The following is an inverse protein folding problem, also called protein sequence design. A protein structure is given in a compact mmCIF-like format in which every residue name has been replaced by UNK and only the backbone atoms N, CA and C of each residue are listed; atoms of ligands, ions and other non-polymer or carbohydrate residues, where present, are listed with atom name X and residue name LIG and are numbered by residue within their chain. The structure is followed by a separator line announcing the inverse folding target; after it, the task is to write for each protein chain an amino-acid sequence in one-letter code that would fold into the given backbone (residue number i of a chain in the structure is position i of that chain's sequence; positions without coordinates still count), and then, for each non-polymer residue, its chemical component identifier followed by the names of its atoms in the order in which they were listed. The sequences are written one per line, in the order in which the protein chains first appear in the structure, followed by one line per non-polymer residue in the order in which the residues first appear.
data_IF_032035345925
#
_entry.id   IF_032035345925
#
_cell.length_a   1.000
_cell.length_b   1.000
_cell.length_c   1.000
_cell.angle_alpha   90.00
_cell.angle_beta   90.00
_cell.angle_gamma   90.00
#
_symmetry.space_group_name_H-M   'P 1'
#
loop_
_entity.id
_entity.type
_entity.pdbx_description
1 polymer ?
#
# COMPACT_ATOMS: atom_id res chain seq x y z
N UNK A 1 4.89 -17.35 -28.32
CA UNK A 1 4.30 -16.69 -27.73
C UNK A 1 2.78 -17.02 -26.83
N UNK A 2 3.31 -17.06 -25.68
CA UNK A 2 2.48 -17.63 -24.74
C UNK A 2 1.88 -16.56 -24.04
N UNK A 3 0.40 -17.19 -24.23
CA UNK A 3 -1.16 -16.00 -23.86
C UNK A 3 -1.29 -15.85 -22.63
N UNK A 4 -0.93 -16.15 -21.87
CA UNK A 4 -0.97 -16.02 -19.89
C UNK A 4 -0.31 -14.56 -19.73
N UNK A 5 0.88 -13.62 -20.53
CA UNK A 5 0.85 -12.48 -19.99
C UNK A 5 -0.12 -11.33 -20.53
N UNK A 6 -0.42 -11.56 -21.55
CA UNK A 6 -2.02 -10.29 -21.91
C UNK A 6 -3.08 -10.24 -20.99
N UNK A 7 -3.06 -11.01 -20.37
CA UNK A 7 -4.17 -10.41 -19.25
C UNK A 7 -3.48 -9.97 -17.82
N UNK A 8 -2.76 -9.69 -17.62
CA UNK A 8 -2.20 -8.72 -16.68
C UNK A 8 -1.82 -7.77 -17.08
N UNK A 9 -1.55 -7.51 -18.54
CA UNK A 9 -1.33 -5.99 -19.02
C UNK A 9 -2.47 -5.38 -19.28
N UNK A 10 -3.28 -6.08 -19.09
CA UNK A 10 -4.99 -5.22 -19.49
C UNK A 10 -5.60 -4.46 -18.84
N UNK A 11 -4.99 -4.59 -16.88
CA UNK A 11 -4.86 -4.36 -16.12
C UNK A 11 -4.09 -2.94 -15.85
N UNK A 12 -3.21 -2.65 -16.89
CA UNK A 12 -2.75 -1.45 -16.45
C UNK A 12 -2.51 -0.66 -17.90
N UNK A 13 -4.10 -0.45 -18.38
CA UNK A 13 -3.98 0.36 -19.44
C UNK A 13 -3.88 1.59 -18.65
N UNK A 14 -3.39 3.35 -19.42
CA UNK A 14 -3.21 4.28 -19.02
C UNK A 14 -4.10 4.65 -17.89
N UNK A 15 -5.13 4.35 -17.18
CA UNK A 15 -5.91 4.12 -16.13
C UNK A 15 -4.74 4.18 -14.82
N UNK A 16 -4.08 3.68 -15.02
CA UNK A 16 -3.38 3.16 -13.53
C UNK A 16 -2.24 4.14 -13.09
N UNK A 17 -2.04 4.19 -14.62
CA UNK A 17 -0.96 6.30 -14.30
C UNK A 17 -1.68 7.25 -14.13
N UNK A 18 -2.91 6.99 -13.99
CA UNK A 18 -4.24 8.31 -13.78
C UNK A 18 -4.58 8.17 -12.19
N UNK A 19 -4.32 7.10 -11.86
CA UNK A 19 -4.54 6.47 -10.11
C UNK A 19 -3.38 6.94 -9.16
N UNK A 20 -2.25 6.65 -9.74
CA UNK A 20 -1.11 7.78 -9.03
C UNK A 20 -1.08 8.69 -9.01
N UNK A 21 -1.66 9.30 -10.08
CA UNK A 21 -1.74 10.64 -10.35
C UNK A 21 -2.68 11.43 -9.20
N UNK A 22 -3.52 10.53 -8.68
CA UNK A 22 -4.97 11.47 -8.02
C UNK A 22 -4.98 11.04 -5.98
N UNK A 23 -3.52 10.16 -6.30
CA UNK A 23 -3.01 9.96 -4.64
C UNK A 23 -2.19 10.93 -4.76
N UNK A 24 -1.88 12.44 -4.22
CA UNK A 24 -1.14 13.33 -3.92
C UNK A 24 0.10 12.66 -2.99
N UNK A 25 1.08 11.77 -2.91
CA UNK A 25 1.58 11.02 -1.61
C UNK A 25 2.38 12.15 -1.78
N UNK A 26 2.60 12.32 -0.35
CA UNK A 26 3.78 13.26 0.73
C UNK A 26 4.67 12.69 0.35
N UNK A 27 5.69 13.70 0.03
CA UNK A 27 6.96 13.12 -0.31
C UNK A 27 7.86 12.41 -1.39
N UNK A 28 7.26 12.36 -2.09
CA UNK A 28 7.55 11.78 -3.80
C UNK A 28 8.39 12.78 -4.98
N UNK A 29 9.56 12.21 -5.29
CA UNK A 29 9.86 13.25 -6.05
C UNK A 29 9.03 13.79 -7.31
N UNK A 30 9.85 15.17 -8.63
CA UNK A 30 8.70 15.83 -9.08
C UNK A 30 8.58 15.02 -10.67
N UNK A 31 8.87 13.78 -10.52
CA UNK A 31 8.45 13.13 -12.23
C UNK A 31 7.09 12.62 -12.33
N UNK A 32 6.26 12.46 -11.53
CA UNK A 32 5.09 12.02 -11.80
C UNK A 32 4.12 13.40 -12.36
N UNK A 33 5.18 14.43 -12.85
CA UNK A 33 4.08 15.48 -13.86
C UNK A 33 4.29 15.07 -15.55
N UNK A 34 5.46 14.54 -15.59
CA UNK A 34 5.76 13.84 -16.73
C UNK A 34 4.65 13.32 -17.72
N UNK A 35 4.16 13.53 -18.52
CA UNK A 35 3.42 12.51 -19.49
C UNK A 35 4.30 11.27 -20.37
N UNK A 36 5.14 11.16 -20.53
CA UNK A 36 5.97 10.43 -20.63
C UNK A 36 7.24 9.73 -19.78
N UNK A 37 7.62 8.42 -19.66
CA UNK A 37 8.75 8.13 -18.70
C UNK A 37 9.52 8.09 -19.42
N UNK A 38 11.24 8.10 -19.38
CA UNK A 38 12.24 7.72 -19.50
C UNK A 38 12.55 6.35 -19.13
N UNK A 39 13.61 5.92 -19.90
CA UNK A 39 14.39 4.62 -18.97
C UNK A 39 15.19 5.42 -17.50
N UNK A 40 15.63 5.91 -17.92
CA UNK A 40 15.99 7.07 -16.39
C UNK A 40 15.02 7.08 -15.55
N UNK A 41 14.45 7.61 -15.85
CA UNK A 41 13.06 8.00 -14.70
C UNK A 41 12.90 6.42 -14.09
N UNK A 42 12.54 5.50 -14.44
CA UNK A 42 12.15 4.33 -14.38
C UNK A 42 13.95 3.74 -13.09
N UNK A 43 15.12 3.90 -13.40
CA UNK A 43 15.72 3.81 -12.56
C UNK A 43 15.68 4.75 -11.48
N UNK A 44 15.44 6.00 -11.26
CA UNK A 44 15.51 6.60 -10.38
C UNK A 44 14.21 6.59 -9.28
N UNK A 45 13.43 5.59 -9.91
CA UNK A 45 11.69 5.15 -9.07
C UNK A 45 12.37 4.03 -8.41
N UNK A 46 13.71 3.33 -9.35
CA UNK A 46 14.24 1.82 -8.59
C UNK A 46 15.07 2.38 -7.54
N UNK A 47 16.07 3.69 -7.70
CA UNK A 47 16.80 4.26 -6.45
C UNK A 47 15.93 4.72 -5.64
N UNK A 48 15.01 5.35 -5.36
CA UNK A 48 14.17 5.78 -4.44
C UNK A 48 13.39 4.68 -3.90
N UNK A 49 12.69 3.58 -4.32
CA UNK A 49 11.79 2.59 -3.55
C UNK A 49 12.79 2.00 -2.98
N UNK A 50 14.47 2.24 -3.23
CA UNK A 50 15.47 1.10 -2.66
C UNK A 50 15.85 1.55 -1.27
N UNK A 51 16.01 3.08 -1.39
CA UNK A 51 16.26 3.81 -0.38
C UNK A 51 14.70 3.78 0.79
N UNK A 52 13.42 4.24 0.38
CA UNK A 52 12.66 3.95 1.14
C UNK A 52 12.27 2.04 1.77
N UNK A 53 13.04 1.46 0.86
CA UNK A 53 12.79 0.05 1.62
C UNK A 53 14.03 -0.05 2.44
N UNK A 54 15.22 0.39 2.58
CA UNK A 54 16.37 0.21 3.18
C UNK A 54 16.11 0.74 4.86
N UNK A 55 15.19 1.96 5.02
CA UNK A 55 14.62 2.84 5.88
C UNK A 55 13.05 1.70 6.65
N UNK A 56 12.39 1.06 5.85
CA UNK A 56 11.12 0.87 6.08
C UNK A 56 10.92 -0.68 4.45
N UNK A 57 11.78 -1.81 5.21
CA UNK A 57 11.24 -2.95 4.48
C UNK A 57 9.77 -3.50 4.08
N UNK A 58 9.03 -3.08 4.79
CA UNK A 58 7.37 -2.93 5.43
C UNK A 58 6.44 -2.28 3.94
N UNK A 59 7.61 -1.16 3.25
CA UNK A 59 7.06 0.08 2.21
C UNK A 59 5.64 -0.99 1.51
N UNK A 60 4.99 -0.94 1.29
CA UNK A 60 4.18 -1.25 0.19
C UNK A 60 3.88 -0.45 -1.03
N UNK A 61 4.32 0.49 -0.92
CA UNK A 61 4.66 1.40 -2.02
C UNK A 61 5.45 1.58 -2.83
N UNK A 62 6.68 1.35 -1.93
CA UNK A 62 7.53 1.47 -2.52
C UNK A 62 8.13 -0.16 -2.94
N UNK A 63 7.66 -1.24 -2.80
CA UNK A 63 7.49 -2.55 -3.23
C UNK A 63 6.33 -2.79 -4.89
N UNK A 64 5.65 -1.75 -4.41
CA UNK A 64 4.18 -1.66 -5.50
C UNK A 64 5.10 -0.74 -6.97
N UNK A 65 6.03 0.56 -6.07
CA UNK A 65 6.72 0.87 -7.71
C UNK A 65 7.43 0.17 -7.97
N UNK A 66 8.45 -0.66 -7.50
CA UNK A 66 9.31 -1.91 -8.03
C UNK A 66 8.67 -2.56 -9.06
N UNK A 67 7.66 -3.02 -8.46
CA UNK A 67 6.62 -4.29 -9.63
C UNK A 67 6.41 -3.25 -11.08
N UNK A 68 6.03 -2.08 -10.79
CA UNK A 68 5.51 -1.33 -11.73
C UNK A 68 6.48 -1.24 -13.09
N UNK A 69 7.85 -0.63 -12.23
CA UNK A 69 8.67 -0.61 -13.14
C UNK A 69 9.65 -1.73 -13.88
N UNK A 70 9.83 -3.13 -13.03
CA UNK A 70 10.14 -4.27 -13.35
C UNK A 70 9.14 -4.98 -14.51
N UNK A 71 7.82 -4.94 -14.43
CA UNK A 71 7.02 -5.19 -15.31
C UNK A 71 7.31 -4.18 -16.51
N UNK A 72 7.19 -3.26 -16.68
CA UNK A 72 7.73 -2.21 -18.03
C UNK A 72 8.92 -2.38 -18.53
N UNK A 73 10.09 -2.66 -17.49
CA UNK A 73 11.30 -3.18 -18.31
C UNK A 73 11.47 -4.43 -18.56
N UNK A 74 9.94 -5.45 -18.60
CA UNK A 74 10.25 -6.71 -19.06
C UNK A 74 11.09 -7.90 -17.91
N UNK A 75 11.42 -7.35 -16.81
CA UNK A 75 11.98 -7.88 -15.84
C UNK A 75 11.80 -8.87 -14.84
N UNK A 76 11.45 -10.15 -15.46
CA UNK A 76 10.41 -10.88 -15.00
C UNK A 76 10.76 -11.57 -13.32
N UNK A 77 12.62 -11.78 -13.59
CA UNK A 77 13.25 -12.29 -12.17
C UNK A 77 12.55 -11.40 -10.64
N UNK A 78 13.17 -10.07 -10.64
CA UNK A 78 12.75 -9.19 -10.12
C UNK A 78 11.61 -8.76 -9.82
N UNK A 79 10.60 -8.70 -11.09
CA UNK A 79 9.48 -9.01 -10.67
C UNK A 79 8.74 -9.65 -9.36
N UNK A 80 9.05 -10.98 -9.85
CA UNK A 80 8.67 -12.23 -8.53
C UNK A 80 9.34 -12.22 -7.68
N UNK A 81 10.48 -11.98 -7.08
CA UNK A 81 11.13 -11.58 -6.02
C UNK A 81 10.40 -10.40 -5.55
N UNK A 82 9.97 -9.44 -6.15
CA UNK A 82 9.37 -8.22 -5.29
C UNK A 82 7.88 -8.71 -4.56
N UNK A 83 7.52 -9.20 -5.79
CA UNK A 83 6.06 -9.96 -5.80
C UNK A 83 5.46 -10.49 -4.60
N UNK A 84 6.87 -11.54 -4.46
CA UNK A 84 6.76 -12.25 -3.78
C UNK A 84 6.93 -11.65 -1.75
N UNK A 85 7.84 -10.74 -1.90
CA UNK A 85 7.93 -9.83 -0.76
C UNK A 85 7.08 -8.89 -0.43
N UNK A 86 6.38 -8.44 -1.40
CA UNK A 86 4.99 -7.55 -1.32
C UNK A 86 3.58 -8.46 -0.57
N UNK A 87 4.01 -9.95 -1.38
CA UNK A 87 2.98 -11.12 -0.74
C UNK A 87 3.05 -11.45 0.58
N UNK A 88 4.53 -11.42 0.88
CA UNK A 88 4.59 -11.56 2.77
C UNK A 88 3.98 -10.70 3.73
N UNK A 89 4.10 -9.66 3.44
CA UNK A 89 3.77 -8.22 4.11
C UNK A 89 2.34 -8.49 4.34
N UNK A 90 1.31 -8.72 2.82
CA UNK A 90 0.06 -8.67 2.94
C UNK A 90 -0.60 -9.96 3.85
N UNK A 91 0.30 -10.97 3.26
CA UNK A 91 -0.26 -12.49 3.92
C UNK A 91 -0.10 -12.14 5.28
N UNK A 92 1.08 -11.40 6.34
CA UNK A 92 1.06 -11.66 7.46
C UNK A 92 -0.24 -10.56 8.20
N UNK A 93 -0.33 -9.39 7.37
CA UNK A 93 -1.29 -8.67 8.22
C UNK A 93 -2.64 -9.55 7.64
N UNK A 94 -2.82 -9.48 6.35
CA UNK A 94 -4.35 -10.59 6.54
C UNK A 94 -4.89 -11.79 7.29
N UNK A 95 -3.60 -12.15 7.70
CA UNK A 95 -3.51 -13.56 8.80
C UNK A 95 -4.18 -13.19 9.53
N UNK A 96 -4.50 -11.70 10.74
CA UNK A 96 -4.21 -10.95 11.87
C UNK A 96 -6.22 -11.32 12.41
N UNK A 97 -6.89 -11.28 11.46
CA UNK A 97 -8.31 -10.93 11.52
C UNK A 97 -8.97 -10.69 9.87
N UNK A 98 -9.93 -9.98 10.02
CA UNK A 98 -10.87 -9.91 9.05
C UNK A 98 -11.24 -8.28 8.52
N UNK A 99 -10.94 -7.54 9.63
CA UNK A 99 -11.30 -6.35 9.57
C UNK A 99 -12.56 -5.68 9.51
N UNK A 100 -13.71 -6.78 9.75
CA UNK A 100 -15.16 -6.41 9.39
C UNK A 100 -15.62 -5.89 10.86
N UNK A 101 -14.73 -6.34 11.81
CA UNK A 101 -14.93 -6.40 13.08
C UNK A 101 -14.18 -5.69 14.18
N UNK A 102 -14.63 -5.11 15.30
CA UNK A 102 -13.55 -4.57 16.43
C UNK A 102 -13.09 -5.76 17.48
N UNK A 103 -13.74 -7.03 17.17
CA UNK A 103 -13.10 -8.16 17.67
C UNK A 103 -11.79 -8.74 16.35
N UNK A 104 -12.12 -8.59 15.31
CA UNK A 104 -11.34 -9.14 14.49
C UNK A 104 -10.42 -8.10 13.42
N UNK A 105 -9.88 -7.28 14.43
CA UNK A 105 -9.70 -6.04 13.05
C UNK A 105 -8.07 -6.21 12.42
N UNK A 106 -7.89 -5.75 11.45
CA UNK A 106 -6.50 -6.06 10.39
C UNK A 106 -5.29 -5.32 11.64
N UNK A 107 -4.31 -6.39 11.78
CA UNK A 107 -3.44 -5.50 12.78
C UNK A 107 -2.24 -5.29 12.13
N UNK A 108 -1.82 -3.79 12.11
CA UNK A 108 -1.58 -3.14 11.29
C UNK A 108 0.38 -2.14 12.08
N UNK A 109 1.30 -2.13 12.22
CA UNK A 109 2.25 -1.64 12.64
C UNK A 109 2.72 -0.65 11.83
N UNK A 110 2.19 0.30 10.92
CA UNK A 110 1.88 1.63 10.44
C UNK A 110 0.81 2.13 9.93
N UNK A 111 -0.18 3.04 9.85
CA UNK A 111 -0.96 3.67 9.41
C UNK A 111 -1.28 3.97 8.36
N UNK A 112 0.09 3.76 7.47
CA UNK A 112 0.06 3.74 5.72
C UNK A 112 -0.93 2.35 5.65
N UNK A 113 -0.72 1.24 5.90
CA UNK A 113 -1.08 -0.29 5.88
C UNK A 113 -2.62 -0.27 5.48
N UNK A 114 -3.30 0.56 6.64
CA UNK A 114 -4.67 0.65 6.15
C UNK A 114 -5.08 0.90 4.93
N UNK A 115 -4.71 2.42 4.82
CA UNK A 115 -5.30 2.63 3.47
C UNK A 115 -4.49 1.48 1.81
N UNK A 116 -3.29 1.14 2.38
CA UNK A 116 -2.97 0.15 1.01
C UNK A 116 -3.20 -1.00 1.30
N UNK A 117 -4.08 -1.74 2.48
CA UNK A 117 -4.88 -3.19 2.61
C UNK A 117 -6.32 -2.55 1.87
N UNK A 118 -6.86 -1.39 2.21
CA UNK A 118 -8.11 -1.08 1.44
C UNK A 118 -8.48 -1.15 -0.12
N UNK A 119 -7.24 -0.05 -0.94
CA UNK A 119 -6.91 -0.54 -2.18
C UNK A 119 -6.81 -1.91 -2.96
N UNK A 120 -6.30 -3.18 -1.56
CA UNK A 120 -5.91 -4.34 -2.57
C UNK A 120 -6.95 -5.12 -2.20
N UNK A 121 -8.07 -4.60 -1.27
CA UNK A 121 -8.93 -5.67 -1.07
C UNK A 121 -10.26 -5.27 -1.72
N UNK A 122 -9.66 -3.96 -3.32
CA UNK A 122 -10.70 -3.67 -4.06
C UNK A 122 -11.77 -2.58 -3.57
N UNK A 123 -11.50 -1.97 -2.20
CA UNK A 123 -12.09 -0.72 -1.69
C UNK A 123 -11.10 0.56 -1.61
N UNK A 124 -12.53 1.73 -1.41
CA UNK A 124 -11.71 3.13 -1.72
C UNK A 124 -12.37 3.31 -0.20
N UNK A 125 -11.19 4.43 0.15
CA UNK A 125 -11.24 5.27 1.51
C UNK A 125 -13.10 6.33 1.69
N UNK A 126 -13.90 5.83 2.22
CA UNK A 126 -15.21 6.68 2.13
C UNK A 126 -15.09 8.28 2.85
N UNK A 127 -13.95 8.69 3.16
CA UNK A 127 -13.57 9.97 3.80
C UNK A 127 -13.22 9.97 5.44
N UNK A 128 -13.80 8.94 6.54
CA UNK A 128 -13.93 9.35 7.48
C UNK A 128 -12.55 8.37 8.16
N UNK A 129 -12.01 8.63 8.86
CA UNK A 129 -10.99 7.98 9.78
C UNK A 129 -11.33 8.14 11.68
N UNK A 130 -11.15 6.78 12.10
CA UNK A 130 -11.59 7.54 13.38
C UNK A 130 -11.44 6.21 14.22
N UNK A 131 -10.16 6.82 15.08
CA UNK A 131 -9.95 6.21 16.76
C UNK A 131 -11.08 5.63 16.85
N UNK A 132 -11.22 4.48 17.85
CA UNK A 132 -12.43 3.65 17.91
C UNK A 132 -11.75 3.42 19.72
N UNK A 133 -13.10 4.32 20.40
CA UNK A 133 -12.80 3.81 21.68
C UNK A 133 -13.00 2.42 22.08
N UNK A 134 -12.48 2.32 23.56
CA UNK A 134 -12.39 0.53 24.12
C UNK A 134 -11.65 -0.70 23.02
N UNK A 135 -10.96 -0.02 22.30
CA UNK A 135 -10.25 -1.09 21.44
C UNK A 135 -9.58 -0.82 20.80
N UNK A 136 -8.38 0.10 20.80
CA UNK A 136 -6.67 0.40 20.52
C UNK A 136 -6.84 0.02 18.84
N UNK A 137 -7.94 0.53 18.54
CA UNK A 137 -8.30 0.30 16.72
C UNK A 137 -8.48 1.51 15.98
N UNK A 138 -8.34 1.64 14.89
CA UNK A 138 -8.99 2.75 14.09
C UNK A 138 -10.10 2.21 13.25
N UNK A 139 -11.00 2.74 12.99
CA UNK A 139 -11.84 2.85 11.47
C UNK A 139 -11.61 3.43 10.70
N UNK A 140 -11.86 2.87 9.33
CA UNK A 140 -11.97 3.69 7.95
C UNK A 140 -13.23 3.29 7.36
N UNK A 141 -14.08 4.35 7.13
CA UNK A 141 -15.29 4.49 6.24
C UNK A 141 -15.07 3.88 4.90
N UNK A 142 -15.55 3.46 3.94
CA UNK A 142 -15.96 2.66 2.74
C UNK A 142 -16.26 3.46 2.01
N UNK A 143 -15.95 4.20 0.79
CA UNK A 143 -16.76 4.68 -0.10
C UNK A 143 -18.08 3.36 -0.81
N UNK A 144 -19.33 3.70 -1.48
CA UNK A 144 -20.30 2.41 -1.91
C UNK A 144 -19.25 1.64 -2.34
N UNK A 145 -19.71 0.12 -2.43
CA UNK A 145 -19.13 -0.72 -3.13
C UNK A 145 -20.37 -1.49 -2.65
N UNK A 146 -19.50 -3.04 -3.87
CA UNK A 146 -20.36 -3.58 -4.13
C UNK A 146 -20.72 -4.52 -3.31
N UNK A 147 -19.93 -4.77 -1.89
CA UNK A 147 -20.11 -5.47 -0.96
C UNK A 147 -21.10 -5.20 0.16
N UNK A 148 -20.99 -3.85 0.15
CA UNK A 148 -22.55 -3.88 1.25
C UNK A 148 -21.44 -3.15 2.75
N UNK A 149 -19.92 -3.20 2.62
CA UNK A 149 -19.42 -3.32 3.27
C UNK A 149 -19.46 -1.54 4.16
N UNK A 150 -19.64 -0.82 4.80
CA UNK A 150 -19.42 0.22 5.42
C UNK A 150 -18.05 0.76 6.25
N UNK A 151 -17.31 0.55 6.58
CA UNK A 151 -15.69 0.20 7.50
C UNK A 151 -14.99 -1.14 7.66
N UNK A 152 -14.32 -0.78 7.73
CA UNK A 152 -12.84 -1.60 7.90
C UNK A 152 -12.63 -1.10 9.74
N UNK A 153 -12.14 -2.50 10.30
CA UNK A 153 -11.40 -1.95 11.56
C UNK A 153 -9.83 -2.66 11.53
N UNK A 154 -9.07 -1.67 11.95
CA UNK A 154 -7.44 -1.64 12.15
C UNK A 154 -7.01 -1.65 13.51
N UNK A 155 -5.77 -2.85 13.97
CA UNK A 155 -5.56 -2.85 15.33
C UNK A 155 -4.21 -2.15 15.45
N UNK A 156 -4.23 -0.57 15.95
CA UNK A 156 -2.92 -0.05 15.66
C UNK A 156 -2.39 0.10 16.84
N UNK A 157 -2.93 -0.46 17.88
CA UNK A 157 -1.54 -0.48 19.14
C UNK A 157 0.09 -0.49 19.13
N UNK A 158 0.84 -1.42 17.53
CA UNK A 158 1.91 -1.19 17.68
C UNK A 158 2.18 0.17 17.46
N UNK A 159 1.76 1.20 16.83
CA UNK A 159 2.24 2.73 16.20
C UNK A 159 1.87 3.11 17.72
N UNK A 160 0.80 3.17 18.24
CA UNK A 160 0.80 3.91 19.74
C UNK A 160 2.25 3.29 20.52
N UNK A 161 2.21 2.27 20.81
CA UNK A 161 3.29 1.85 21.75
C UNK A 161 4.90 1.86 21.38
N UNK A 162 4.89 2.16 20.01
CA UNK A 162 6.22 3.03 19.36
C UNK A 162 6.56 4.17 19.87
N UNK A 163 5.20 4.77 19.77
CA UNK A 163 5.18 6.31 19.85
C UNK A 163 5.56 6.61 21.12
N UNK A 164 4.80 5.68 21.64
CA UNK A 164 4.47 6.19 23.37
C UNK A 164 6.44 5.76 23.97
N UNK A 165 6.91 4.71 23.59
CA UNK A 165 7.90 4.56 23.77
C UNK A 165 9.24 5.54 23.23
N UNK A 166 8.96 6.35 22.30
CA UNK A 166 10.17 6.93 21.77
C UNK A 166 9.91 8.86 22.52
N UNK A 167 8.52 9.11 22.71
CA UNK A 167 7.72 10.05 23.56
C UNK A 167 8.21 10.56 25.38
N UNK A 168 8.32 9.34 25.72
CA UNK A 168 9.13 8.55 27.13
C UNK A 168 10.46 10.39 27.27
N UNK A 169 10.47 10.62 26.17
CA UNK A 169 11.54 12.00 26.12
C UNK A 169 10.99 12.96 26.67
N UNK A 170 10.11 13.15 27.81
CA UNK A 170 9.61 14.51 28.38
C UNK A 170 8.84 15.62 27.13
N UNK A 171 7.19 15.27 27.83
CA UNK A 171 6.86 16.29 27.68
C UNK A 171 6.76 17.33 29.13
#
# INVERSE_FOLDING_TARGET
MNSVICILVMFFNHRTIRLIRRSTMPGWPPFLNKQHFSDRDYDDVLQFADALLAEDPFNMRALNAKLLVYAQKNNVDAYKKTAQQRNIVQRAIISSGDGMLKSTPYYVIKVSHEYDLLGFLGFKFGGQDKIEKNCDCNSLTLAPNRFGVDKMYFNISPTFDYVKRKGSGKI
#
